data_IF_442576400802
#
_entry.id   IF_442576400802
#
_cell.length_a   1.000
_cell.length_b   1.000
_cell.length_c   1.000
_cell.angle_alpha   90.00
_cell.angle_beta   90.00
_cell.angle_gamma   90.00
#
_symmetry.space_group_name_H-M   'P 1'
#
loop_
_entity.id
_entity.type
_entity.pdbx_description
1 polymer ?
#
# COMPACT_ATOMS: atom_id res chain seq x y z
N UNK A 1 -17.50 -11.54 2.97
CA UNK A 1 -16.34 -11.43 3.81
C UNK A 1 -16.08 -12.88 4.14
N UNK A 2 -15.23 -13.75 3.00
CA UNK A 2 -15.16 -14.77 2.84
C UNK A 2 -14.01 -15.05 4.29
N UNK A 3 -13.91 -15.28 5.04
CA UNK A 3 -12.49 -16.11 5.82
C UNK A 3 -12.21 -16.83 5.17
N UNK A 4 -10.53 -16.18 4.88
CA UNK A 4 -9.62 -16.67 4.60
C UNK A 4 -9.16 -17.54 5.58
N UNK A 5 -9.47 -18.91 5.20
CA UNK A 5 -9.10 -20.12 6.07
C UNK A 5 -8.17 -19.77 7.10
N UNK A 6 -8.11 -20.50 8.27
CA UNK A 6 -7.29 -20.06 9.18
C UNK A 6 -6.54 -21.59 9.49
N UNK A 7 -5.35 -21.57 8.38
CA UNK A 7 -4.39 -21.87 8.22
C UNK A 7 -3.84 -22.25 9.96
N UNK A 8 -3.77 -23.01 10.30
CA UNK A 8 -3.28 -23.27 12.01
C UNK A 8 -1.67 -22.92 11.53
N UNK A 9 -1.39 -21.87 11.24
CA UNK A 9 0.22 -21.71 11.30
C UNK A 9 0.89 -21.26 12.90
N UNK A 10 1.91 -21.72 12.97
CA UNK A 10 2.68 -21.42 14.06
C UNK A 10 3.24 -20.04 14.31
N UNK A 11 2.64 -19.29 13.28
CA UNK A 11 3.35 -17.73 13.77
C UNK A 11 2.07 -17.28 13.23
N UNK A 12 1.47 -15.98 14.52
CA UNK A 12 0.27 -15.28 14.21
C UNK A 12 -0.54 -14.44 13.36
N UNK A 13 -1.35 -14.54 12.82
CA UNK A 13 -1.32 -13.10 11.47
C UNK A 13 -0.83 -11.95 12.14
N UNK A 14 0.24 -11.45 11.73
CA UNK A 14 0.59 -9.88 12.03
C UNK A 14 -0.34 -8.95 11.82
N UNK A 15 -0.87 -9.00 10.82
CA UNK A 15 -1.95 -7.95 10.32
C UNK A 15 -3.76 -8.07 10.93
N UNK A 16 -3.50 -8.79 12.04
CA UNK A 16 -4.83 -9.18 12.88
C UNK A 16 -4.23 -8.93 14.02
N UNK A 17 -3.34 -8.44 14.44
CA UNK A 17 -2.89 -7.80 15.86
C UNK A 17 -3.26 -7.01 15.70
N UNK A 18 -3.35 -5.80 15.50
CA UNK A 18 -3.13 -3.95 16.03
C UNK A 18 -5.30 -4.28 15.40
N UNK A 19 -5.67 -4.11 17.30
CA UNK A 19 -7.37 -4.45 17.46
C UNK A 19 -7.88 -2.54 17.66
N UNK A 20 -8.76 -2.08 16.29
CA UNK A 20 -9.27 -1.25 16.27
C UNK A 20 -10.37 -0.95 17.91
N UNK A 21 -10.67 0.03 18.30
CA UNK A 21 -11.70 0.79 19.26
C UNK A 21 -12.89 0.99 18.44
N UNK A 22 -13.70 1.22 19.01
CA UNK A 22 -15.22 1.81 18.11
C UNK A 22 -14.99 2.78 17.23
N UNK A 23 -14.42 4.10 18.18
CA UNK A 23 -14.00 5.07 17.40
C UNK A 23 -13.02 5.23 16.55
N UNK A 24 -11.94 4.50 16.75
CA UNK A 24 -10.63 4.19 15.67
C UNK A 24 -11.43 3.50 14.44
N UNK A 25 -12.08 2.59 14.50
CA UNK A 25 -13.16 1.70 13.24
C UNK A 25 -13.38 3.24 12.32
N UNK A 26 -15.08 3.84 13.25
CA UNK A 26 -15.74 4.70 12.61
C UNK A 26 -14.53 5.77 11.85
N UNK A 27 -13.52 6.18 12.39
CA UNK A 27 -12.71 7.16 11.96
C UNK A 27 -12.04 6.69 10.54
N UNK A 28 -11.35 5.46 10.54
CA UNK A 28 -11.20 5.03 9.31
C UNK A 28 -11.81 4.69 8.16
N UNK A 29 -13.27 4.60 8.52
CA UNK A 29 -14.74 4.51 7.91
C UNK A 29 -15.02 5.77 7.39
N UNK A 30 -14.72 6.73 7.93
CA UNK A 30 -14.56 8.02 7.75
C UNK A 30 -13.72 8.70 6.81
N UNK A 31 -12.87 8.15 6.63
CA UNK A 31 -11.43 8.35 5.75
C UNK A 31 -11.56 7.65 4.93
N UNK A 32 -12.33 6.49 4.60
CA UNK A 32 -11.72 5.76 3.53
C UNK A 32 -13.26 6.23 2.67
N UNK A 33 -14.06 6.51 3.13
CA UNK A 33 -15.35 7.14 2.40
C UNK A 33 -14.78 8.79 2.07
N UNK A 34 -14.50 9.43 2.64
CA UNK A 34 -14.17 10.97 2.44
C UNK A 34 -12.67 10.69 1.18
N UNK A 35 -11.76 9.67 0.88
CA UNK A 35 -11.03 9.60 0.00
C UNK A 35 -11.73 8.95 -1.35
N UNK A 36 -12.56 8.57 -0.85
CA UNK A 36 -14.06 7.71 -2.41
C UNK A 36 -14.25 8.76 -3.26
N UNK A 37 -15.11 9.23 -2.27
CA UNK A 37 -15.65 10.80 -2.51
C UNK A 37 -15.01 11.95 -3.26
N UNK A 38 -13.56 12.16 -2.76
CA UNK A 38 -12.56 12.76 -3.62
C UNK A 38 -12.15 12.77 -4.60
N UNK A 39 -12.18 11.03 -4.91
CA UNK A 39 -11.54 10.52 -5.94
C UNK A 39 -12.05 10.41 -7.15
N UNK A 40 -13.69 9.87 -6.44
CA UNK A 40 -14.55 9.69 -7.91
C UNK A 40 -15.43 10.63 -8.32
N UNK A 41 -16.02 11.10 -7.08
CA UNK A 41 -17.04 12.00 -7.54
C UNK A 41 -16.58 13.40 -7.78
N UNK A 42 -15.80 13.79 -6.80
CA UNK A 42 -15.31 15.36 -7.78
C UNK A 42 -14.06 15.85 -8.49
N UNK A 43 -13.67 14.29 -8.49
CA UNK A 43 -12.47 14.43 -9.94
C UNK A 43 -13.76 14.83 -11.49
N UNK A 44 -15.12 13.80 -11.01
CA UNK A 44 -15.91 13.96 -12.55
C UNK A 44 -16.41 15.48 -12.27
N UNK A 45 -16.60 16.25 -11.02
CA UNK A 45 -17.06 17.68 -11.17
C UNK A 45 -15.86 18.76 -11.29
N UNK A 46 -14.56 18.31 -11.11
CA UNK A 46 -13.47 18.95 -12.23
C UNK A 46 -13.79 19.12 -13.16
N UNK A 47 -13.95 17.95 -14.47
CA UNK A 47 -13.56 17.71 -15.48
C UNK A 47 -14.78 18.49 -16.63
N UNK A 48 -15.68 18.86 -15.66
CA UNK A 48 -17.48 19.20 -16.20
C UNK A 48 -16.91 20.53 -15.87
N UNK A 49 -16.40 21.46 -14.52
CA UNK A 49 -16.23 22.54 -14.43
C UNK A 49 -14.91 23.00 -15.52
N UNK A 50 -14.04 22.29 -15.82
CA UNK A 50 -12.99 22.73 -16.96
C UNK A 50 -13.81 23.13 -18.38
N UNK A 51 -14.50 21.79 -18.30
CA UNK A 51 -15.22 21.93 -20.08
C UNK A 51 -16.57 22.82 -20.28
N UNK A 52 -16.94 23.38 -18.99
CA UNK A 52 -18.47 24.08 -19.08
C UNK A 52 -17.80 25.89 -19.03
N UNK A 53 -16.58 25.45 -18.32
CA UNK A 53 -16.05 27.07 -17.71
C UNK A 53 -14.81 27.30 -18.04
N UNK A 54 -14.03 26.48 -17.89
CA UNK A 54 -12.79 27.18 -17.92
C UNK A 54 -12.12 27.40 -19.20
N UNK A 55 -12.49 25.87 -20.21
CA UNK A 55 -12.17 25.84 -21.42
C UNK A 55 -12.73 27.11 -22.60
N UNK A 56 -14.07 26.95 -22.18
CA UNK A 56 -14.90 28.05 -22.99
C UNK A 56 -14.13 29.71 -22.86
N UNK A 57 -13.73 30.06 -21.75
CA UNK A 57 -13.61 31.11 -21.21
C UNK A 57 -12.19 31.11 -21.74
N UNK A 58 -11.09 30.36 -21.64
CA UNK A 58 -9.60 30.26 -22.23
C UNK A 58 -9.73 30.56 -23.58
N UNK A 59 -10.63 30.02 -24.34
CA UNK A 59 -10.83 29.72 -25.69
C UNK A 59 -11.41 30.70 -26.06
N UNK A 60 -12.16 32.12 -25.56
CA UNK A 60 -12.34 33.10 -25.97
C UNK A 60 -11.58 34.21 -25.55
N UNK A 61 -10.64 33.97 -24.90
CA UNK A 61 -9.33 34.85 -24.79
C UNK A 61 -8.84 34.30 -25.35
N UNK A 62 -8.60 33.41 -26.62
CA UNK A 62 -7.22 33.23 -27.42
C UNK A 62 -6.62 32.54 -26.75
N UNK A 63 -7.08 32.22 -25.79
CA UNK A 63 -5.69 31.03 -24.86
C UNK A 63 -5.71 29.81 -24.96
N UNK A 64 -6.64 28.95 -25.92
CA UNK A 64 -6.92 27.87 -26.11
C UNK A 64 -5.61 26.81 -25.10
N UNK A 65 -6.16 25.94 -24.54
CA UNK A 65 -4.63 25.02 -23.91
C UNK A 65 -4.49 24.11 -24.92
N UNK A 66 -3.41 23.40 -25.00
CA UNK A 66 -2.67 22.62 -26.07
C UNK A 66 -2.44 21.23 -25.29
N UNK A 67 -1.39 21.64 -24.05
CA UNK A 67 -1.04 20.78 -23.36
C UNK A 67 -1.98 20.19 -22.28
N UNK A 68 -1.09 19.08 -21.63
CA UNK A 68 -1.68 19.05 -19.60
C UNK A 68 -1.23 20.06 -18.82
N UNK A 69 -0.41 20.43 -19.34
CA UNK A 69 0.41 21.62 -18.40
C UNK A 69 -0.25 22.75 -18.32
N UNK A 70 -1.12 23.08 -19.95
CA UNK A 70 -1.90 24.31 -20.01
C UNK A 70 -2.96 24.13 -18.74
N UNK A 71 -3.82 23.06 -18.88
CA UNK A 71 -5.06 22.65 -18.37
C UNK A 71 -4.38 22.97 -16.95
N UNK A 72 -3.35 22.65 -16.50
CA UNK A 72 -3.24 22.54 -14.68
C UNK A 72 -2.87 23.66 -14.89
N UNK A 73 -1.91 24.79 -15.17
CA UNK A 73 -2.01 26.55 -15.04
C UNK A 73 -3.14 27.21 -14.63
N UNK A 74 -4.17 26.36 -15.72
CA UNK A 74 -5.20 27.20 -15.62
C UNK A 74 -6.29 27.00 -14.75
N UNK A 75 -6.18 25.56 -14.45
CA UNK A 75 -7.48 24.98 -13.25
C UNK A 75 -6.69 25.38 -11.99
N UNK A 76 -5.35 25.44 -11.69
CA UNK A 76 -5.05 25.87 -10.72
C UNK A 76 -5.16 27.18 -10.01
N UNK A 77 -5.60 28.02 -10.54
CA UNK A 77 -6.45 29.18 -9.88
C UNK A 77 -8.08 29.34 -9.41
N UNK A 78 -8.56 27.82 -9.94
CA UNK A 78 -10.01 27.96 -10.06
C UNK A 78 -10.14 27.43 -8.11
N UNK A 79 -11.14 27.68 -7.68
CA UNK A 79 -11.55 27.28 -6.22
C UNK A 79 -12.01 25.65 -6.21
N UNK A 80 -12.28 25.44 -6.81
CA UNK A 80 -12.64 23.99 -7.17
C UNK A 80 -11.61 23.29 -7.34
N UNK A 81 -10.73 23.11 -7.91
CA UNK A 81 -9.29 22.67 -7.89
C UNK A 81 -8.61 22.55 -6.61
N UNK A 82 -8.52 24.06 -5.77
CA UNK A 82 -8.13 23.89 -4.98
C UNK A 82 -8.28 23.43 -3.83
N UNK A 83 -9.69 23.30 -3.56
CA UNK A 83 -10.88 22.55 -2.76
C UNK A 83 -10.05 20.79 -3.03
N UNK A 84 -10.64 20.55 -4.26
CA UNK A 84 -9.99 19.44 -4.63
C UNK A 84 -8.94 18.56 -4.14
N UNK A 85 -8.00 19.44 -4.35
CA UNK A 85 -6.56 19.19 -3.99
C UNK A 85 -6.35 19.02 -2.73
N UNK A 86 -6.85 20.29 -2.05
CA UNK A 86 -6.66 20.20 -0.64
C UNK A 86 -7.15 18.74 0.18
N UNK A 87 -8.54 19.05 -0.50
CA UNK A 87 -9.69 17.29 0.25
C UNK A 87 -8.90 16.00 -0.26
N UNK A 88 -8.52 16.11 -1.48
CA UNK A 88 -7.24 14.63 -1.67
C UNK A 88 -6.27 14.60 -1.49
N UNK A 89 -5.66 15.15 -0.84
CA UNK A 89 -3.92 15.69 0.05
C UNK A 89 -4.46 14.95 1.24
N UNK A 90 -5.43 15.56 2.15
CA UNK A 90 -5.73 15.15 3.57
C UNK A 90 -6.56 14.02 3.88
N UNK A 91 -7.42 13.50 3.03
CA UNK A 91 -7.74 12.29 2.86
C UNK A 91 -7.60 11.34 2.55
N UNK A 92 -6.19 11.12 1.89
CA UNK A 92 -5.01 10.44 1.76
C UNK A 92 -3.85 9.95 2.86
N UNK A 93 -3.34 11.26 3.41
CA UNK A 93 -2.65 11.15 4.75
C UNK A 93 -3.64 10.79 5.76
N UNK A 94 -4.78 10.93 6.25
CA UNK A 94 -5.83 10.01 7.24
C UNK A 94 -6.08 9.15 6.92
N UNK A 95 -5.93 8.17 5.87
CA UNK A 95 -5.91 6.96 5.79
C UNK A 95 -4.85 6.18 6.67
N UNK A 96 -3.71 6.69 6.15
CA UNK A 96 -2.53 5.96 6.73
C UNK A 96 -2.14 6.87 8.54
N UNK A 97 -3.02 7.82 8.99
CA UNK A 97 -2.42 8.25 10.77
C UNK A 97 -3.68 7.42 11.16
N UNK A 98 -5.01 7.52 10.44
CA UNK A 98 -6.02 6.55 10.98
C UNK A 98 -6.06 5.37 11.99
N UNK A 99 -4.32 4.84 11.23
CA UNK A 99 -3.77 3.35 11.88
C UNK A 99 -2.79 3.24 13.09
N UNK A 100 -2.11 4.71 12.73
CA UNK A 100 -1.36 4.55 13.38
C UNK A 100 -1.47 4.57 15.33
N UNK A 101 -2.31 4.81 15.90
CA UNK A 101 -2.51 4.87 17.26
C UNK A 101 -2.84 3.07 17.81
N UNK A 102 -3.75 2.28 16.67
CA UNK A 102 -3.63 0.52 17.34
C UNK A 102 -2.31 0.02 17.18
N UNK A 103 -1.59 0.18 15.80
CA UNK A 103 -0.37 0.06 15.57
C UNK A 103 0.36 0.04 16.67
N UNK A 104 1.05 1.62 17.23
CA UNK A 104 1.27 1.98 17.99
C UNK A 104 1.35 1.46 19.94
N UNK A 105 0.14 1.13 20.06
CA UNK A 105 -0.41 0.52 21.03
C UNK A 105 -0.19 -0.91 20.90
N UNK A 106 -0.14 -1.80 19.58
CA UNK A 106 -0.06 -3.40 19.15
C UNK A 106 1.55 -3.14 19.06
N UNK A 107 2.44 -2.10 19.05
CA UNK A 107 4.16 -2.66 18.83
C UNK A 107 4.28 -3.47 18.75
N UNK A 108 4.88 -3.68 20.40
CA UNK A 108 5.39 -5.03 21.31
C UNK A 108 5.05 -6.21 20.87
N UNK A 109 3.94 -6.25 20.34
CA UNK A 109 3.23 -7.78 19.91
C UNK A 109 3.30 -7.81 18.55
N UNK A 110 3.28 -7.10 17.82
CA UNK A 110 3.81 -6.98 15.94
C UNK A 110 5.36 -7.60 16.23
N UNK A 111 6.00 -6.59 16.90
CA UNK A 111 7.65 -7.41 16.69
C UNK A 111 7.72 -8.60 17.61
N UNK A 112 7.44 -9.21 18.30
CA UNK A 112 7.41 -10.29 18.95
C UNK A 112 6.92 -11.04 17.61
N UNK A 113 6.20 -11.09 17.17
CA UNK A 113 5.64 -11.90 16.24
C UNK A 113 6.16 -12.02 15.01
N UNK A 114 6.73 -10.46 14.50
CA UNK A 114 8.12 -10.96 13.52
C UNK A 114 8.94 -11.78 13.85
N UNK A 115 9.86 -11.48 15.49
CA UNK A 115 10.81 -12.61 15.81
C UNK A 115 10.40 -14.20 15.54
N UNK A 116 9.32 -14.18 16.30
CA UNK A 116 8.94 -15.23 15.95
C UNK A 116 8.96 -16.29 14.98
N UNK A 117 8.87 -15.34 13.69
CA UNK A 117 8.77 -15.62 12.32
C UNK A 117 10.05 -16.05 11.61
N UNK A 118 11.25 -15.43 12.13
CA UNK A 118 12.48 -14.97 12.39
C UNK A 118 13.03 -16.52 12.73
N UNK A 119 13.15 -16.69 14.13
CA UNK A 119 13.51 -17.63 15.28
C UNK A 119 12.79 -18.99 14.85
N UNK A 120 10.93 -19.15 14.19
CA UNK A 120 10.92 -20.38 14.56
C UNK A 120 11.11 -21.25 12.96
N UNK A 121 10.98 -19.99 11.60
CA UNK A 121 10.94 -19.88 10.43
C UNK A 121 10.23 -21.65 9.66
N UNK A 122 9.20 -21.44 9.88
CA UNK A 122 8.24 -22.68 9.46
C UNK A 122 7.60 -22.68 7.68
N UNK A 123 8.01 -21.94 7.27
CA UNK A 123 7.42 -21.83 5.85
C UNK A 123 8.76 -22.20 5.39
N UNK A 124 9.92 -21.91 5.69
CA UNK A 124 11.49 -22.04 5.04
C UNK A 124 11.60 -20.78 4.31
N UNK A 125 12.73 -20.05 4.13
CA UNK A 125 13.42 -19.21 3.39
C UNK A 125 14.22 -18.41 4.83
N UNK A 126 14.46 -17.29 4.27
CA UNK A 126 15.49 -16.01 4.68
C UNK A 126 14.97 -14.70 4.70
N UNK A 127 14.92 -13.98 5.89
CA UNK A 127 15.01 -12.45 6.24
C UNK A 127 16.70 -12.28 5.99
N UNK A 128 16.98 -11.44 5.34
CA UNK A 128 18.26 -10.22 5.24
C UNK A 128 18.65 -9.21 5.62
N UNK A 129 18.75 -8.15 6.46
CA UNK A 129 18.48 -6.78 6.85
C UNK A 129 20.20 -6.79 7.09
N UNK A 130 20.45 -5.40 5.76
CA UNK A 130 21.84 -4.85 6.36
C UNK A 130 21.37 -3.69 7.35
N UNK A 131 22.48 -4.00 8.34
CA UNK A 131 22.27 -2.89 9.80
C UNK A 131 22.89 -1.13 8.98
N UNK A 132 23.84 -1.75 8.10
CA UNK A 132 24.30 -0.43 7.58
C UNK A 132 23.84 0.15 6.67
N UNK A 133 23.10 -0.21 5.79
CA UNK A 133 22.32 -0.03 4.85
C UNK A 133 21.45 1.48 5.01
N UNK A 134 21.95 2.44 4.08
CA UNK A 134 21.74 3.99 4.15
C UNK A 134 20.66 4.20 3.38
N UNK A 135 19.47 4.41 3.52
CA UNK A 135 18.32 4.41 2.62
C UNK A 135 18.60 5.70 1.74
N UNK A 136 18.35 5.48 0.40
CA UNK A 136 18.76 6.25 -0.30
C UNK A 136 17.81 8.01 -0.29
N UNK A 137 18.38 8.89 -0.36
CA UNK A 137 18.06 10.39 0.07
C UNK A 137 16.68 10.76 -0.19
N UNK A 138 16.12 10.50 -2.12
CA UNK A 138 14.90 10.46 -2.31
C UNK A 138 13.92 10.05 -1.84
N UNK A 139 14.62 9.05 -0.69
CA UNK A 139 12.92 7.84 -0.58
C UNK A 139 12.65 8.69 0.86
N UNK A 140 14.05 9.18 1.86
CA UNK A 140 13.66 9.38 3.35
C UNK A 140 13.74 10.55 3.29
N UNK A 141 13.72 11.38 2.18
CA UNK A 141 13.56 13.54 2.48
C UNK A 141 11.72 13.52 2.40
N UNK A 142 11.19 12.71 2.11
CA UNK A 142 10.13 12.75 2.27
C UNK A 142 8.92 11.78 2.28
N UNK A 143 7.88 12.02 3.14
CA UNK A 143 6.67 11.08 3.23
C UNK A 143 5.87 10.49 1.68
N UNK A 144 6.82 9.34 0.51
CA UNK A 144 6.21 9.38 0.07
C UNK A 144 4.87 8.38 -0.29
N UNK A 145 3.77 8.92 -0.85
CA UNK A 145 2.33 8.31 -0.92
C UNK A 145 1.52 8.99 0.48
N UNK A 146 2.17 10.19 1.11
CA UNK A 146 1.76 10.81 2.36
C UNK A 146 1.64 10.20 3.26
N UNK A 147 2.26 8.87 3.43
CA UNK A 147 2.45 7.60 4.30
C UNK A 147 3.45 8.46 5.48
N UNK A 148 2.90 8.88 6.47
CA UNK A 148 3.85 9.54 7.58
C UNK A 148 4.58 8.61 7.93
N UNK A 149 6.66 8.95 8.39
CA UNK A 149 7.77 8.23 8.36
C UNK A 149 8.03 7.34 6.93
N UNK A 150 7.23 7.57 5.91
CA UNK A 150 7.12 6.73 4.78
C UNK A 150 7.39 5.71 4.88
N UNK A 151 8.24 4.59 4.34
CA UNK A 151 8.45 3.43 4.12
C UNK A 151 9.42 2.73 4.64
N UNK A 152 10.96 3.73 5.26
CA UNK A 152 11.30 2.85 6.16
C UNK A 152 12.00 3.23 7.33
N UNK A 153 11.58 4.28 8.02
CA UNK A 153 11.32 4.68 9.20
C UNK A 153 11.50 3.33 10.56
N UNK A 154 11.98 3.39 11.03
CA UNK A 154 12.27 2.34 12.54
C UNK A 154 12.53 3.51 13.73
N UNK A 155 11.81 3.58 14.72
CA UNK A 155 11.58 4.51 15.77
C UNK A 155 12.02 3.18 17.22
N UNK A 156 12.55 1.88 17.13
CA UNK A 156 12.77 1.05 18.07
C UNK A 156 13.69 -0.50 16.93
N UNK A 157 14.22 -0.94 18.14
CA UNK A 157 14.61 -2.33 17.98
C UNK A 157 13.93 -3.37 16.88
N UNK A 158 14.33 -4.12 15.67
CA UNK A 158 13.35 -4.84 14.92
C UNK A 158 12.04 -3.55 14.60
N UNK A 159 11.71 -2.96 14.70
CA UNK A 159 10.80 -2.47 13.91
C UNK A 159 9.86 -2.66 12.96
N UNK A 160 8.91 -2.88 12.88
CA UNK A 160 7.42 -3.33 12.50
C UNK A 160 6.29 -2.38 11.93
N UNK A 161 6.46 -0.84 12.61
CA UNK A 161 5.24 -0.26 12.55
C UNK A 161 5.16 0.34 11.24
N UNK A 162 6.26 0.79 10.39
CA UNK A 162 6.02 1.08 9.34
C UNK A 162 5.48 -0.11 8.05
N UNK A 163 5.52 -1.25 8.52
CA UNK A 163 5.30 -2.56 7.78
C UNK A 163 3.44 -2.77 7.96
N UNK A 164 3.03 -2.17 9.20
CA UNK A 164 1.92 -2.33 9.40
C UNK A 164 0.93 -1.00 9.31
N UNK A 165 1.58 0.48 9.43
CA UNK A 165 0.90 1.38 8.72
C UNK A 165 0.60 1.58 7.47
N UNK A 166 1.77 0.84 6.65
CA UNK A 166 1.41 1.02 5.00
C UNK A 166 0.31 -0.30 4.82
N UNK A 167 0.52 -1.45 5.15
CA UNK A 167 -0.39 -2.38 5.01
C UNK A 167 -1.92 -2.13 5.53
N UNK A 168 -2.16 -1.69 6.97
CA UNK A 168 -3.60 -1.26 7.50
C UNK A 168 -3.79 -0.05 6.49
N UNK A 169 -3.29 0.93 6.77
CA UNK A 169 -3.67 2.00 5.74
C UNK A 169 -3.99 2.08 4.48
N UNK A 170 -3.26 1.51 4.12
CA UNK A 170 -3.76 0.95 2.28
C UNK A 170 -5.25 -0.15 1.84
N UNK A 171 -4.97 -0.98 3.44
CA UNK A 171 -6.88 -1.58 3.49
C UNK A 171 -7.44 -0.39 3.67
N UNK A 172 -7.75 0.95 4.64
CA UNK A 172 -8.20 1.74 4.57
C UNK A 172 -8.83 2.23 3.33
N UNK A 173 -7.84 2.89 2.63
CA UNK A 173 -7.80 3.59 1.38
C UNK A 173 -8.60 2.78 0.36
N UNK A 174 -8.67 1.42 0.33
CA UNK A 174 -9.29 0.56 -0.40
C UNK A 174 -10.40 0.21 -0.29
N UNK A 175 -10.86 0.27 1.55
CA UNK A 175 -11.78 -0.50 1.84
C UNK A 175 -13.52 -0.54 1.27
N UNK A 176 -13.92 0.85 0.37
CA UNK A 176 -14.44 0.93 -0.82
C UNK A 176 -14.18 0.37 -1.73
N UNK A 177 -13.49 -0.28 -2.28
CA UNK A 177 -13.26 -0.79 -3.75
C UNK A 177 -13.32 -2.39 -3.74
N UNK A 178 -14.46 -2.51 -3.42
CA UNK A 178 -15.24 -4.47 -3.37
C UNK A 178 -14.40 -4.88 -4.10
N UNK A 179 -14.08 -3.97 -5.52
CA UNK A 179 -13.65 -5.34 -6.07
C UNK A 179 -12.09 -5.42 -6.28
N UNK A 180 -10.88 -5.53 -5.38
CA UNK A 180 -9.76 -5.54 -5.12
C UNK A 180 -9.59 -5.84 -4.42
N UNK A 181 -9.14 -7.39 -4.58
CA UNK A 181 -8.45 -8.44 -3.58
C UNK A 181 -7.06 -8.35 -3.12
N UNK A 182 -6.31 -8.38 -1.80
CA UNK A 182 -4.88 -9.05 -1.69
C UNK A 182 -4.03 -9.30 -2.66
N UNK A 183 -3.42 -8.59 -3.21
CA UNK A 183 -2.52 -9.22 -3.80
C UNK A 183 -3.10 -8.88 -5.58
N UNK A 184 -4.19 -8.60 -5.55
CA UNK A 184 -4.96 -8.68 -6.81
C UNK A 184 -4.43 -8.38 -8.30
N UNK A 185 -3.25 -7.54 -8.12
CA UNK A 185 -2.88 -7.05 -9.27
C UNK A 185 -1.78 -8.40 -9.90
N UNK A 186 -0.98 -9.07 -8.87
CA UNK A 186 -0.19 -9.82 -8.84
C UNK A 186 -1.19 -11.41 -9.47
N UNK A 187 -2.13 -11.62 -9.21
CA UNK A 187 -3.46 -12.27 -9.43
C UNK A 187 -3.72 -12.63 -10.84
N UNK A 188 -4.16 -11.39 -11.02
CA UNK A 188 -4.58 -10.98 -12.68
C UNK A 188 -3.32 -11.38 -13.48
N UNK A 189 -2.33 -10.53 -13.31
CA UNK A 189 -1.29 -10.97 -14.08
C UNK A 189 -0.77 -12.04 -14.05
N UNK A 190 -0.67 -12.51 -13.16
CA UNK A 190 -0.50 -14.44 -13.07
C UNK A 190 -1.49 -15.49 -13.92
N UNK A 191 -2.47 -14.74 -14.00
CA UNK A 191 -3.53 -15.69 -14.98
C UNK A 191 -3.22 -15.04 -16.38
N UNK A 192 -2.74 -14.04 -16.57
CA UNK A 192 -2.37 -13.90 -18.02
C UNK A 192 -1.16 -13.83 -18.42
N UNK A 193 -0.17 -14.08 -17.80
CA UNK A 193 0.94 -14.71 -18.40
C UNK A 193 0.51 -15.70 -18.65
N UNK A 194 -0.11 -17.14 -17.76
CA UNK A 194 -0.90 -18.40 -17.92
C UNK A 194 -1.30 -18.64 -19.12
N UNK A 195 -2.03 -17.75 -19.37
CA UNK A 195 -3.06 -17.57 -20.88
C UNK A 195 -2.66 -17.03 -21.80
N UNK A 196 -1.45 -15.98 -21.72
CA UNK A 196 -0.64 -15.47 -23.15
C UNK A 196 0.83 -16.74 -23.30
N UNK A 197 1.70 -16.79 -21.88
CA UNK A 197 2.31 -18.13 -22.11
C UNK A 197 2.22 -19.72 -21.22
N UNK A 198 1.54 -20.55 -21.96
CA UNK A 198 1.23 -21.64 -21.14
C UNK A 198 2.30 -22.22 -20.71
N UNK A 199 3.43 -21.98 -21.51
CA UNK A 199 4.72 -23.06 -21.28
C UNK A 199 5.38 -22.71 -19.85
N UNK A 200 5.49 -21.48 -19.89
CA UNK A 200 5.75 -20.15 -18.59
C UNK A 200 5.93 -21.01 -17.70
N UNK A 201 6.88 -21.60 -17.22
CA UNK A 201 7.65 -21.60 -15.67
C UNK A 201 9.01 -21.17 -15.45
N UNK A 202 8.36 -19.92 -14.54
CA UNK A 202 9.93 -19.08 -13.99
C UNK A 202 10.94 -19.82 -13.25
N UNK A 203 11.83 -20.35 -13.28
CA UNK A 203 12.75 -20.67 -12.32
C UNK A 203 13.52 -19.49 -10.55
N UNK A 204 12.92 -18.10 -11.12
CA UNK A 204 13.22 -17.54 -10.44
C UNK A 204 12.69 -16.11 -10.58
N UNK A 205 12.48 -15.88 -9.49
CA UNK A 205 11.87 -14.49 -9.85
C UNK A 205 12.27 -13.33 -8.52
N UNK A 206 12.34 -12.04 -9.07
CA UNK A 206 13.11 -11.02 -7.98
C UNK A 206 11.70 -9.98 -8.08
N UNK A 207 11.27 -9.17 -7.34
CA UNK A 207 10.63 -8.23 -6.81
C UNK A 207 11.48 -7.05 -6.00
N UNK A 208 10.98 -6.03 -6.96
CA UNK A 208 12.05 -4.94 -6.72
C UNK A 208 10.74 -3.69 -5.90
N UNK A 209 11.45 -3.66 -4.85
CA UNK A 209 10.24 -2.74 -3.71
C UNK A 209 9.52 -3.26 -3.21
N UNK A 210 9.19 -4.79 -3.19
CA UNK A 210 8.44 -5.61 -2.37
C UNK A 210 7.43 -5.36 -1.45
N UNK A 211 7.78 -4.02 -0.42
CA UNK A 211 7.25 -3.93 0.75
C UNK A 211 7.09 -4.96 1.59
N UNK A 212 5.36 -5.58 1.71
CA UNK A 212 5.46 -6.34 3.09
C UNK A 212 5.34 -7.70 1.59
N UNK A 213 5.68 -7.68 0.66
CA UNK A 213 5.23 -8.98 -0.41
C UNK A 213 3.96 -8.96 -1.01
N UNK A 214 2.79 -8.15 -0.56
CA UNK A 214 1.90 -8.14 -1.19
C UNK A 214 1.54 -8.70 -2.68
N UNK A 215 2.64 -8.09 -3.53
CA UNK A 215 2.46 -9.20 -5.09
C UNK A 215 3.54 -9.75 -5.06
N UNK A 216 4.23 -10.16 -4.33
CA UNK A 216 5.56 -11.38 -4.27
C UNK A 216 4.91 -13.02 -4.17
N UNK A 217 3.82 -12.59 -3.06
CA UNK A 217 3.20 -13.82 -2.13
C UNK A 217 2.33 -14.33 -3.53
N UNK A 218 1.74 -13.86 -3.72
CA UNK A 218 -0.02 -14.26 -4.84
C UNK A 218 1.43 -14.76 -6.10
N UNK A 219 2.58 -14.44 -6.53
CA UNK A 219 3.29 -15.09 -7.43
C UNK A 219 3.83 -16.33 -6.97
N UNK A 220 4.05 -16.44 -6.37
CA UNK A 220 4.82 -17.74 -5.40
C UNK A 220 3.47 -18.38 -5.25
N UNK A 221 2.48 -18.59 -5.17
CA UNK A 221 1.27 -19.25 -5.29
C UNK A 221 0.59 -19.77 -6.67
N UNK A 222 0.92 -18.82 -7.72
CA UNK A 222 0.50 -18.68 -9.05
C UNK A 222 1.86 -19.34 -9.59
N UNK A 223 3.45 -19.62 -9.48
CA UNK A 223 4.05 -20.38 -9.66
C UNK A 223 5.17 -21.39 -9.24
N UNK A 224 4.29 -22.59 -8.40
CA UNK A 224 4.83 -23.43 -7.86
C UNK A 224 6.37 -23.96 -8.00
N UNK A 225 6.91 -23.99 -7.01
CA UNK A 225 8.29 -23.81 -7.25
C UNK A 225 9.10 -23.14 -7.70
N UNK A 226 8.95 -22.07 -7.75
CA UNK A 226 9.30 -20.70 -8.65
C UNK A 226 10.41 -20.10 -7.07
N UNK A 227 11.53 -20.28 -7.22
CA UNK A 227 12.72 -19.44 -6.10
C UNK A 227 12.63 -18.03 -6.47
N UNK A 228 11.66 -17.56 -5.15
CA UNK A 228 10.71 -16.28 -5.22
C UNK A 228 12.21 -15.12 -4.40
N UNK A 229 12.51 -13.85 -4.46
CA UNK A 229 13.23 -13.12 -3.16
C UNK A 229 12.24 -11.73 -3.74
N UNK A 230 12.29 -10.95 -3.01
CA UNK A 230 11.75 -9.41 -2.53
C UNK A 230 12.70 -8.51 -2.06
N UNK A 231 13.07 -7.53 -2.44
CA UNK A 231 13.68 -6.55 -2.02
C UNK A 231 13.09 -5.51 -1.76
N UNK A 232 13.20 -4.82 -0.47
CA UNK A 232 13.01 -3.29 -0.45
C UNK A 232 14.00 -2.28 0.15
N UNK A 233 14.21 -1.11 0.66
CA UNK A 233 14.93 -0.18 0.97
C UNK A 233 14.11 0.22 2.63
N UNK A 234 13.32 -0.56 2.75
CA UNK A 234 12.51 -0.60 3.98
C UNK A 234 12.44 -1.22 4.63
N UNK A 235 13.52 -1.91 5.67
CA UNK A 235 13.61 -2.73 6.81
C UNK A 235 12.69 -3.39 7.17
N UNK A 236 11.68 -2.11 8.25
CA UNK A 236 10.76 -2.75 9.06
C UNK A 236 9.59 -2.86 7.88
N UNK A 237 9.44 -3.12 6.55
CA UNK A 237 8.24 -3.38 5.36
C UNK A 237 8.64 -5.09 5.16
N UNK A 238 10.53 -5.14 5.32
CA UNK A 238 10.71 -6.37 5.33
C UNK A 238 10.42 -7.28 6.27
N UNK A 239 10.73 -7.17 7.30
CA UNK A 239 10.15 -8.04 8.67
C UNK A 239 9.09 -8.21 8.38
N UNK A 240 7.97 -7.32 8.50
CA UNK A 240 6.43 -7.31 8.62
C UNK A 240 6.48 -8.78 6.99
N UNK A 241 6.23 -8.17 5.97
CA UNK A 241 6.64 -9.23 5.20
C UNK A 241 7.04 -10.59 5.34
N UNK A 242 8.23 -10.77 5.79
CA UNK A 242 8.12 -12.01 6.33
C UNK A 242 7.45 -12.66 7.56
N UNK A 243 6.66 -11.83 8.56
CA UNK A 243 5.74 -11.91 9.32
C UNK A 243 4.69 -12.73 8.94
N UNK A 244 4.02 -12.14 7.32
CA UNK A 244 3.13 -12.56 6.58
C UNK A 244 3.05 -13.86 5.81
N UNK A 245 4.32 -13.47 5.09
CA UNK A 245 4.95 -14.80 4.72
C UNK A 245 5.17 -16.13 5.28
N UNK A 246 5.49 -16.00 6.38
CA UNK A 246 5.69 -17.32 7.35
C UNK A 246 4.21 -17.97 8.07
N UNK A 247 3.33 -16.41 8.22
CA UNK A 247 2.25 -17.05 8.19
C UNK A 247 1.22 -18.02 7.35
N UNK A 248 1.41 -17.32 6.22
CA UNK A 248 0.68 -18.31 5.11
C UNK A 248 1.31 -19.22 4.29
N UNK A 249 2.63 -19.54 4.97
CA UNK A 249 3.41 -21.11 4.79
C UNK A 249 4.38 -20.87 3.73
N UNK A 250 4.44 -19.39 3.05
CA UNK A 250 5.25 -19.29 1.73
C UNK A 250 6.96 -19.22 1.91
N UNK A 251 7.26 -19.78 1.25
CA UNK A 251 8.90 -19.53 1.85
C UNK A 251 9.50 -18.45 0.69
N UNK A 252 10.27 -17.31 0.82
CA UNK A 252 10.58 -16.11 0.32
C UNK A 252 11.91 -16.06 0.93
#
# INVERSE_FOLDING_TARGET
MVATDRKNSVIENIEAIPQTTHDEHARQRFCSTLRRHAIQDFAASLEDHYRTSVEPRLTAEGAAPQTWRDIDAAMRHEDAYQFYSTLRYNAQEMCFLSVQDPVERSLPDLIRVARDAVERNPAGGSLRIDPDFQVPEYVSKMDVHLTPGCFHSEYTEDDVAQGAVVSLGARVFTAQQSHRSWGGVARVLSRWIKSAYPDVQPARMLDLGTSSGKNLLPYVEAFPGVEAHGIDVGAPLLRYGYAIASHEGIPI
#
